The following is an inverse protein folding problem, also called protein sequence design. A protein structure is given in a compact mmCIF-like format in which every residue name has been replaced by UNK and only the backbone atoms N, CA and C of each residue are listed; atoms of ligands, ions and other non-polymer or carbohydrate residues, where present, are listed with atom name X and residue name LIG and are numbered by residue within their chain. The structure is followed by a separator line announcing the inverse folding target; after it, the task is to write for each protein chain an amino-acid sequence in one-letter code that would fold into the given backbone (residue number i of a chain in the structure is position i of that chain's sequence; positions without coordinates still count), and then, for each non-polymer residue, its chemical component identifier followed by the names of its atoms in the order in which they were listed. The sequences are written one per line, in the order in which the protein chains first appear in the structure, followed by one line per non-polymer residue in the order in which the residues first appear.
data_IF_819780113745
#
_entry.id   IF_819780113745
#
_cell.length_a   1.000
_cell.length_b   1.000
_cell.length_c   1.000
_cell.angle_alpha   90.00
_cell.angle_beta   90.00
_cell.angle_gamma   90.00
#
_symmetry.space_group_name_H-M   'P 1'
#
loop_
_entity.id
_entity.type
_entity.pdbx_description
1 polymer ?
#
# COMPACT_ATOMS: atom_id res chain seq x y z
N UNK A 1 5.86 -4.22 -14.09
CA UNK A 1 6.23 -4.46 -12.88
C UNK A 1 7.24 -3.37 -12.30
N UNK A 2 8.58 -3.52 -12.72
CA UNK A 2 9.29 -2.44 -12.67
C UNK A 2 8.98 -0.70 -12.24
N UNK A 3 8.28 -0.34 -13.43
CA UNK A 3 7.69 1.24 -13.03
C UNK A 3 6.28 0.86 -11.35
N UNK A 4 6.10 0.08 -11.40
CA UNK A 4 5.23 0.05 -10.54
C UNK A 4 4.68 -0.47 -9.13
N UNK A 5 6.18 -1.36 -9.16
CA UNK A 5 6.37 -2.40 -8.16
C UNK A 5 7.81 -2.87 -7.92
N UNK A 6 8.44 -1.40 -7.80
CA UNK A 6 10.16 -1.83 -7.79
C UNK A 6 9.84 -2.25 -6.34
N UNK A 7 11.86 -2.41 -5.68
CA UNK A 7 11.85 -2.64 -4.45
C UNK A 7 12.61 -1.17 -4.44
N UNK A 8 12.28 -0.65 -3.54
CA UNK A 8 13.13 0.84 -2.98
C UNK A 8 13.78 0.12 -1.96
N UNK A 9 14.34 -0.76 -1.51
CA UNK A 9 15.46 -1.04 -0.26
C UNK A 9 16.72 -1.09 -0.69
N UNK A 10 16.71 -2.54 -1.63
CA UNK A 10 17.85 -3.19 -1.88
C UNK A 10 18.25 -2.73 -3.46
N UNK A 11 17.28 -2.07 -4.15
CA UNK A 11 17.58 -2.08 -5.74
C UNK A 11 17.41 -3.46 -6.60
N UNK A 12 16.84 -4.15 -5.99
CA UNK A 12 16.78 -6.09 -6.02
C UNK A 12 14.87 -6.38 -6.63
N UNK A 13 14.45 -5.90 -7.92
CA UNK A 13 13.15 -5.71 -7.83
C UNK A 13 12.91 -7.20 -7.80
N UNK A 14 13.56 -8.13 -9.08
CA UNK A 14 13.65 -9.78 -8.88
C UNK A 14 13.66 -10.45 -7.86
N UNK A 15 14.78 -10.20 -7.16
CA UNK A 15 14.49 -10.52 -5.30
C UNK A 15 13.61 -10.58 -4.73
N UNK A 16 12.88 -9.23 -4.48
CA UNK A 16 11.59 -8.77 -4.15
C UNK A 16 10.19 -9.58 -4.74
N UNK A 17 10.32 -9.43 -6.01
CA UNK A 17 9.13 -10.49 -6.90
C UNK A 17 9.05 -11.38 -6.13
N UNK A 18 10.11 -12.46 -6.06
CA UNK A 18 10.48 -14.11 -5.88
C UNK A 18 9.97 -14.14 -4.57
N UNK A 19 10.38 -12.65 -3.50
CA UNK A 19 9.92 -13.36 -2.26
C UNK A 19 8.46 -12.51 -1.82
N UNK A 20 8.03 -11.80 -2.36
CA UNK A 20 6.32 -11.44 -2.54
C UNK A 20 5.55 -12.72 -2.77
N UNK A 21 5.99 -13.47 -4.18
CA UNK A 21 5.65 -14.67 -4.56
C UNK A 21 5.21 -15.65 -3.74
N UNK A 22 6.47 -15.89 -3.18
CA UNK A 22 6.96 -17.32 -2.40
C UNK A 22 6.26 -16.74 -0.99
N UNK A 23 6.21 -15.73 -0.05
CA UNK A 23 5.79 -15.15 0.69
C UNK A 23 4.00 -15.37 1.04
N UNK A 24 3.32 -14.67 -0.25
CA UNK A 24 2.39 -14.28 0.12
C UNK A 24 1.25 -14.71 -1.57
N UNK A 25 1.97 -14.78 -2.32
CA UNK A 25 0.94 -15.38 -3.63
C UNK A 25 0.93 -16.83 -3.64
N UNK A 26 1.99 -17.48 -3.05
CA UNK A 26 1.18 -18.92 -2.76
C UNK A 26 0.15 -18.98 -2.04
N UNK A 27 -0.14 -18.27 -1.06
CA UNK A 27 -1.68 -18.30 -0.08
C UNK A 27 -2.94 -17.89 -0.83
N UNK A 28 -2.31 -16.98 -2.05
CA UNK A 28 -3.52 -16.33 -2.40
C UNK A 28 -5.05 -17.35 -3.36
N UNK A 29 -5.48 -17.06 -3.80
CA UNK A 29 -6.44 -17.72 -4.53
C UNK A 29 -5.65 -17.70 -6.08
N UNK A 30 -4.90 -17.24 -6.84
CA UNK A 30 -4.19 -17.66 -7.69
C UNK A 30 -2.27 -17.93 -7.36
N UNK A 31 -3.00 -18.78 -6.21
CA UNK A 31 -1.37 -20.01 -5.67
C UNK A 31 -0.70 -20.65 -6.93
N UNK A 32 -1.85 -20.88 -7.43
CA UNK A 32 -1.05 -22.46 -8.68
C UNK A 32 -0.54 -21.19 -10.11
N UNK A 33 -1.12 -19.87 -10.29
CA UNK A 33 -0.73 -19.10 -11.28
C UNK A 33 0.30 -17.71 -10.77
N UNK A 34 1.02 -17.68 -10.54
CA UNK A 34 2.08 -16.63 -10.40
C UNK A 34 1.72 -15.39 -11.63
N UNK A 35 1.51 -15.57 -12.66
CA UNK A 35 1.49 -14.88 -14.08
C UNK A 35 0.32 -13.79 -13.56
N UNK A 36 -0.72 -14.65 -13.11
CA UNK A 36 -2.47 -13.89 -12.52
C UNK A 36 -2.13 -12.99 -11.29
N UNK A 37 -1.45 -13.48 -10.25
CA UNK A 37 -1.38 -13.26 -8.70
C UNK A 37 -0.90 -11.78 -9.21
N UNK A 38 0.50 -11.59 -10.06
CA UNK A 38 0.81 -10.06 -10.57
C UNK A 38 0.40 -9.34 -11.66
N UNK A 39 -0.66 -9.85 -12.20
CA UNK A 39 -2.00 -8.98 -12.85
C UNK A 39 -2.38 -8.04 -12.43
N UNK A 40 -3.35 -9.51 -11.81
CA UNK A 40 -4.27 -8.95 -10.53
C UNK A 40 -3.67 -7.52 -9.36
N UNK A 41 -2.51 -7.85 -9.14
CA UNK A 41 -1.91 -6.86 -8.05
C UNK A 41 -1.56 -5.86 -8.63
N UNK A 42 -1.41 -5.99 -10.14
CA UNK A 42 -0.95 -4.44 -10.64
C UNK A 42 -2.38 -3.63 -11.25
N UNK A 43 -3.50 -4.47 -11.68
CA UNK A 43 -4.73 -4.01 -11.98
C UNK A 43 -5.17 -3.51 -10.51
N UNK A 44 -5.36 -4.36 -9.39
CA UNK A 44 -5.58 -3.50 -8.36
C UNK A 44 -4.68 -2.07 -7.80
N UNK A 45 -3.58 -2.05 -7.90
CA UNK A 45 -3.17 -0.71 -7.71
C UNK A 45 -3.47 0.26 -8.89
N UNK A 46 -3.64 0.10 -10.05
CA UNK A 46 -4.18 0.73 -10.87
C UNK A 46 -5.56 1.46 -10.86
N UNK A 47 -6.47 0.80 -10.39
CA UNK A 47 -7.96 0.30 -9.70
C UNK A 47 -8.32 1.63 -8.63
N UNK A 48 -7.25 1.33 -7.71
CA UNK A 48 -7.38 1.95 -6.22
C UNK A 48 -5.64 3.08 -6.28
N UNK A 49 -6.19 3.82 -7.17
CA UNK A 49 -4.80 4.54 -7.42
C UNK A 49 -4.92 5.66 -6.16
N UNK A 50 -4.33 5.64 -5.08
CA UNK A 50 -4.06 6.30 -3.86
C UNK A 50 -3.20 7.61 -4.22
N UNK A 51 -2.68 7.34 -4.82
CA UNK A 51 -2.10 8.62 -5.54
C UNK A 51 -3.02 10.05 -5.99
N UNK A 52 -3.94 9.68 -6.80
CA UNK A 52 -4.98 10.78 -7.09
C UNK A 52 -6.31 11.00 -6.40
N UNK A 53 -6.44 9.80 -4.96
CA UNK A 53 -7.04 10.18 -4.29
C UNK A 53 -6.40 11.42 -3.43
N UNK A 54 -5.47 10.99 -3.14
CA UNK A 54 -4.40 11.88 -2.42
C UNK A 54 -4.35 13.39 -2.84
N UNK A 55 -4.30 13.14 -4.05
CA UNK A 55 -3.82 14.99 -5.10
C UNK A 55 -5.07 15.75 -5.17
N UNK A 56 -6.07 14.92 -5.34
CA UNK A 56 -7.65 15.60 -5.56
C UNK A 56 -8.17 16.70 -4.02
N UNK A 57 -7.87 16.09 -3.31
CA UNK A 57 -7.71 16.80 -1.84
C UNK A 57 -6.43 17.71 -1.27
N UNK A 58 -5.58 18.33 -2.66
CA UNK A 58 -4.23 18.73 -2.03
C UNK A 58 -3.64 18.26 -1.20
N UNK A 59 -3.19 17.00 -0.92
CA UNK A 59 -2.89 16.59 -0.11
C UNK A 59 -1.13 15.82 -0.82
N UNK A 60 -0.50 15.97 -1.60
CA UNK A 60 -0.11 15.59 -3.16
C UNK A 60 1.28 15.59 -1.93
N UNK A 61 2.44 14.60 -1.68
CA UNK A 61 3.67 14.44 -0.83
C UNK A 61 4.52 15.75 -1.60
N UNK A 62 4.71 16.85 -1.20
CA UNK A 62 5.56 17.63 -1.57
C UNK A 62 6.36 18.38 -0.65
N UNK A 63 6.72 17.55 0.17
CA UNK A 63 7.81 17.13 1.35
C UNK A 63 7.60 18.59 2.57
N UNK A 64 5.91 18.90 2.94
CA UNK A 64 5.90 19.64 3.60
C UNK A 64 4.79 19.03 4.48
N UNK A 65 4.56 18.83 5.75
CA UNK A 65 3.66 18.18 6.60
C UNK A 65 2.28 18.26 6.09
N UNK A 66 1.20 17.33 6.00
CA UNK A 66 -0.45 17.24 5.94
C UNK A 66 -0.78 17.64 6.92
N UNK A 67 -1.73 18.19 7.40
CA UNK A 67 -2.78 17.90 8.24
C UNK A 67 -2.97 16.82 8.69
N UNK A 68 -2.87 16.25 9.91
CA UNK A 68 -3.75 14.59 9.98
C UNK A 68 -5.20 14.88 9.26
N UNK A 69 -6.00 15.45 9.88
CA UNK A 69 -7.22 15.22 9.56
C UNK A 69 -7.88 16.07 8.06
N UNK A 70 -6.66 16.50 7.34
CA UNK A 70 -7.09 16.53 5.75
C UNK A 70 -6.96 15.28 5.33
N UNK A 71 -5.83 14.84 5.38
CA UNK A 71 -5.17 13.33 5.02
C UNK A 71 -5.86 12.22 5.53
N UNK A 72 -6.98 12.38 6.56
CA UNK A 72 -7.73 11.49 7.05
C UNK A 72 -8.87 11.35 6.37
N UNK A 73 -9.36 12.59 6.17
CA UNK A 73 -10.91 12.91 5.13
C UNK A 73 -10.09 12.72 3.54
N UNK A 74 -9.24 12.29 3.67
CA UNK A 74 -8.99 11.85 1.67
C UNK A 74 -8.90 10.69 1.76
N UNK A 75 -8.54 9.71 2.91
CA UNK A 75 -8.14 8.23 2.81
C UNK A 75 -9.71 7.91 3.16
N UNK A 76 -10.56 8.47 3.94
CA UNK A 76 -11.82 7.80 4.52
C UNK A 76 -12.71 8.18 2.51
N UNK A 77 -12.33 8.20 1.23
CA UNK A 77 -12.98 7.95 0.04
C UNK A 77 -12.50 6.57 -0.46
N UNK A 78 -11.46 6.29 0.47
CA UNK A 78 -10.98 5.09 -0.35
C UNK A 78 -12.42 3.98 0.31
N UNK A 79 -12.25 2.75 -0.53
CA UNK A 79 -13.60 2.03 -0.38
C UNK A 79 -13.07 0.74 0.25
N UNK A 80 -13.89 0.10 1.59
CA UNK A 80 -13.83 -0.66 2.14
C UNK A 80 -12.71 -0.08 3.30
N UNK A 81 -12.25 -0.96 3.78
CA UNK A 81 -11.44 -0.62 5.23
C UNK A 81 -9.68 -0.46 5.15
N UNK A 82 -9.75 0.90 5.56
CA UNK A 82 -8.18 1.35 5.49
C UNK A 82 -7.81 1.03 6.67
N UNK A 83 -6.01 0.69 6.62
CA UNK A 83 -4.84 0.41 7.71
C UNK A 83 -4.20 1.47 6.80
N UNK A 84 -4.07 2.34 7.96
CA UNK A 84 -2.33 3.02 8.08
C UNK A 84 -1.35 2.83 8.61
N UNK A 85 0.20 2.40 8.56
CA UNK A 85 0.88 2.49 8.74
C UNK A 85 2.09 3.58 9.35
N UNK A 86 2.34 4.14 10.11
CA UNK A 86 3.51 4.98 10.10
C UNK A 86 4.66 4.35 11.38
N UNK A 87 5.77 5.11 10.36
CA UNK A 87 7.01 5.08 10.71
C UNK A 87 7.23 6.16 11.79
N UNK A 88 7.85 6.24 13.04
CA UNK A 88 8.10 7.22 13.78
C UNK A 88 9.40 7.47 13.21
N UNK A 89 9.90 8.53 13.40
CA UNK A 89 11.40 9.39 13.44
C UNK A 89 11.78 10.52 13.84
N UNK A 90 13.12 10.36 14.42
CA UNK A 90 14.00 12.03 15.05
C UNK A 90 14.55 12.15 13.66
N UNK A 91 14.17 13.89 13.70
CA UNK A 91 14.82 14.87 12.83
C UNK A 91 15.90 15.16 13.87
N UNK A 92 16.98 16.11 12.82
CA UNK A 92 18.11 16.64 13.38
C UNK A 92 18.26 17.01 15.23
N UNK A 93 17.06 17.54 15.43
CA UNK A 93 16.76 18.59 16.39
C UNK A 93 16.07 17.42 17.78
N UNK A 94 16.50 16.21 17.21
CA UNK A 94 16.08 15.19 18.07
C UNK A 94 14.79 15.45 18.47
N UNK A 95 13.78 15.51 17.50
CA UNK A 95 12.10 15.78 17.84
C UNK A 95 11.98 14.69 16.98
N UNK A 96 10.47 14.00 17.44
CA UNK A 96 10.07 12.50 16.71
C UNK A 96 9.37 13.02 15.96
N UNK A 97 9.03 12.75 14.64
CA UNK A 97 7.98 12.69 13.69
C UNK A 97 7.33 11.44 12.86
N UNK A 98 6.08 11.77 12.57
CA UNK A 98 5.72 10.17 11.97
C UNK A 98 5.41 10.16 10.70
N UNK A 99 5.89 9.70 10.24
CA UNK A 99 5.73 9.09 8.51
C UNK A 99 5.23 8.39 7.98
N UNK A 100 3.59 8.11 6.68
CA UNK A 100 3.06 7.48 6.81
C UNK A 100 3.96 6.85 5.73
N UNK A 101 4.40 5.30 5.82
CA UNK A 101 5.11 4.18 5.09
C UNK A 101 4.07 3.35 4.63
N UNK A 102 2.93 2.90 4.98
CA UNK A 102 1.51 2.34 4.14
C UNK A 102 0.48 2.48 4.32
N UNK A 103 -0.37 2.28 3.03
CA UNK A 103 -1.11 2.46 3.21
C UNK A 103 -1.84 0.76 2.95
N UNK A 104 -3.28 0.39 3.61
CA UNK A 104 -2.93 -0.70 2.92
C UNK A 104 -5.22 -1.26 2.66
N UNK A 105 -5.61 -1.50 1.79
CA UNK A 105 -7.05 -1.52 1.52
C UNK A 105 -7.48 -2.96 1.82
N UNK A 106 -8.23 -2.94 2.33
CA UNK A 106 -9.22 -4.54 3.21
C UNK A 106 -9.71 -5.04 1.70
N UNK A 107 -9.29 -6.09 1.24
CA UNK A 107 -10.11 -6.66 0.08
C UNK A 107 -10.36 -8.19 0.27
N UNK A 108 -11.97 -8.60 -0.47
CA UNK A 108 -12.19 -9.83 0.37
C UNK A 108 -11.63 -10.83 -0.63
N UNK A 109 -11.86 -12.43 -1.07
CA UNK A 109 -11.25 -13.19 -1.76
C UNK A 109 -11.62 -13.18 -3.29
N UNK A 110 -12.52 -12.51 -3.64
CA UNK A 110 -13.13 -11.79 -4.61
C UNK A 110 -12.54 -10.76 -5.39
N UNK A 111 -11.18 -9.99 -4.24
CA UNK A 111 -11.04 -8.94 -4.70
C UNK A 111 -11.81 -7.53 -4.62
N UNK A 112 -13.00 -7.42 -3.91
CA UNK A 112 -14.03 -6.78 -3.70
C UNK A 112 -13.97 -5.84 -2.30
N UNK A 113 -13.62 -4.62 -1.98
CA UNK A 113 -13.39 -4.04 -0.67
C UNK A 113 -14.22 -4.54 0.35
N UNK A 114 -13.37 -4.60 1.32
CA UNK A 114 -13.95 -5.46 2.61
C UNK A 114 -13.98 -4.51 3.77
N UNK A 115 -14.93 -4.57 4.30
CA UNK A 115 -15.04 -3.62 5.63
C UNK A 115 -14.60 -4.26 7.15
N UNK A 116 -14.20 -5.37 7.28
CA UNK A 116 -12.91 -5.27 7.70
C UNK A 116 -11.66 -6.31 7.46
N UNK A 117 -10.68 -5.47 8.08
CA UNK A 117 -9.56 -6.07 7.84
C UNK A 117 -8.89 -7.35 8.71
N UNK A 118 -9.06 -8.66 7.82
CA UNK A 118 -8.11 -9.46 8.49
C UNK A 118 -6.78 -9.84 8.58
N UNK A 119 -6.24 -9.57 9.80
CA UNK A 119 -4.74 -9.81 9.94
C UNK A 119 -4.53 -11.55 9.85
N UNK A 120 -4.08 -11.99 8.78
CA UNK A 120 -3.99 -13.21 9.13
C UNK A 120 -2.76 -13.11 9.45
N UNK A 121 -1.92 -13.66 10.52
CA UNK A 121 -0.65 -14.32 10.69
C UNK A 121 -0.46 -14.68 10.45
N UNK A 122 0.88 -14.45 9.10
CA UNK A 122 1.39 -15.29 7.89
C UNK A 122 3.34 -15.20 8.56
#
# INVERSE_FOLDING_TARGET
MLKDWSDLKRNDPLGFWIHEWNRHGTCSPWYNNRKMYFRKTLSLKKHFNIFNVLKDKDNSPNGNFILKDRFLSAISTLPGSTILICEKRTNENNVFEYYISEIRICLNMNLHPHNVCIKKHM
#
